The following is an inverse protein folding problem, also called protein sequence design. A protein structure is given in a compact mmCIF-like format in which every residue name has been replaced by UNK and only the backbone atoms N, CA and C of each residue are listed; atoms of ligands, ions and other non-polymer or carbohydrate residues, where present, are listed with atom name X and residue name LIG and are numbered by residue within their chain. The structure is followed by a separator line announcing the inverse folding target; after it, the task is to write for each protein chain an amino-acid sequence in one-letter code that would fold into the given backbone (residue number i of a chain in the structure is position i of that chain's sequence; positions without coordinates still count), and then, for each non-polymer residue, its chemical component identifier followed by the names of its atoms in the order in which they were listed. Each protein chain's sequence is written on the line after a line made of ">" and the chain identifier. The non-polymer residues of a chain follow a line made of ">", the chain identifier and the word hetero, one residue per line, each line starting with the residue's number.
data_IF_586583913087
#
_entry.id   IF_586583913087
#
_cell.length_a   1.000
_cell.length_b   1.000
_cell.length_c   1.000
_cell.angle_alpha   90.00
_cell.angle_beta   90.00
_cell.angle_gamma   90.00
#
_symmetry.space_group_name_H-M   'P 1'
#
loop_
_entity.id
_entity.type
_entity.pdbx_description
1 polymer ?
#
# COMPACT_ATOMS: atom_id res chain seq x y z
N UNK A 1 8.65 36.82 24.04
CA UNK A 1 8.88 35.97 22.74
C UNK A 1 9.62 34.98 23.72
N UNK A 2 9.34 33.15 23.91
CA UNK A 2 9.39 32.57 24.83
C UNK A 2 10.91 31.82 23.54
N UNK A 3 11.82 31.33 24.53
CA UNK A 3 13.01 30.71 24.03
C UNK A 3 12.32 29.42 24.07
N UNK A 4 12.79 29.18 22.93
CA UNK A 4 12.22 27.28 22.05
C UNK A 4 13.48 26.48 22.99
N UNK A 5 12.88 26.06 23.96
CA UNK A 5 13.60 25.09 24.88
C UNK A 5 14.27 23.48 24.31
N UNK A 6 15.29 23.87 23.42
CA UNK A 6 15.90 22.63 22.74
C UNK A 6 15.53 21.27 23.61
N UNK A 7 14.22 20.62 23.53
CA UNK A 7 14.14 19.18 24.04
C UNK A 7 14.89 17.94 24.03
N UNK A 8 16.14 18.13 25.21
CA UNK A 8 16.96 16.40 24.95
C UNK A 8 16.10 15.48 25.74
N UNK A 9 17.04 13.86 25.68
CA UNK A 9 16.41 12.62 26.21
C UNK A 9 16.53 12.93 27.69
N UNK A 10 17.09 13.51 28.05
CA UNK A 10 17.81 13.67 29.62
C UNK A 10 16.24 14.66 30.14
N UNK A 11 15.53 15.66 29.72
CA UNK A 11 14.35 16.16 29.87
C UNK A 11 13.47 15.52 29.76
N UNK A 12 13.27 14.70 28.76
CA UNK A 12 12.02 13.46 28.98
C UNK A 12 12.17 12.77 30.27
N UNK A 13 13.56 12.01 30.09
CA UNK A 13 13.26 11.04 31.54
C UNK A 13 13.33 11.82 32.83
N UNK A 14 13.29 12.75 32.94
CA UNK A 14 13.26 13.63 34.12
C UNK A 14 11.56 14.03 34.37
N UNK A 15 11.10 14.28 33.25
CA UNK A 15 9.71 14.43 33.21
C UNK A 15 8.85 13.28 33.27
N UNK A 16 9.03 11.80 32.94
CA UNK A 16 8.45 10.37 33.01
C UNK A 16 8.46 10.32 34.69
N UNK A 17 9.77 10.24 35.13
CA UNK A 17 10.38 10.20 36.70
C UNK A 17 9.08 10.71 37.83
N UNK A 18 8.60 12.20 37.37
CA UNK A 18 8.13 12.98 38.60
C UNK A 18 6.28 12.24 38.24
N UNK A 19 6.05 11.17 37.80
CA UNK A 19 4.42 10.61 37.76
C UNK A 19 3.24 10.92 37.46
N UNK A 20 3.78 12.47 36.98
CA UNK A 20 3.02 13.50 36.42
C UNK A 20 2.70 14.00 35.40
N UNK A 21 3.23 12.67 34.48
CA UNK A 21 3.35 13.18 33.24
C UNK A 21 2.72 12.41 32.15
N UNK A 22 1.88 13.42 30.90
CA UNK A 22 1.20 12.97 29.75
C UNK A 22 1.87 13.19 29.14
N UNK A 23 2.11 11.86 27.66
CA UNK A 23 2.37 12.63 26.30
C UNK A 23 1.17 12.86 25.21
N UNK A 24 1.24 14.08 25.03
CA UNK A 24 0.76 14.69 23.39
C UNK A 24 1.33 14.04 22.47
N UNK A 25 1.09 13.26 21.45
CA UNK A 25 1.90 13.37 20.18
C UNK A 25 0.56 13.76 19.07
N UNK A 26 1.28 14.95 18.97
CA UNK A 26 0.26 15.83 17.60
C UNK A 26 1.07 15.46 15.90
N UNK A 27 0.66 14.21 15.29
CA UNK A 27 1.37 14.38 14.08
C UNK A 27 0.64 15.12 12.64
N UNK A 28 1.17 15.75 12.05
CA UNK A 28 0.54 16.00 10.60
C UNK A 28 1.42 14.50 9.45
N UNK A 29 0.73 13.53 8.95
CA UNK A 29 0.92 12.53 8.50
C UNK A 29 0.32 12.99 7.04
N UNK A 30 1.29 13.04 6.13
CA UNK A 30 0.89 13.28 4.61
C UNK A 30 0.87 11.51 3.93
N UNK A 31 -0.09 11.68 2.89
CA UNK A 31 -0.38 10.27 2.09
C UNK A 31 0.88 10.07 1.33
N UNK A 32 1.29 8.88 1.57
CA UNK A 32 2.25 8.60 0.63
C UNK A 32 1.42 7.40 0.03
N UNK A 33 1.51 7.91 -1.23
CA UNK A 33 1.21 6.80 -2.41
C UNK A 33 1.86 6.47 -2.90
N UNK A 34 1.54 5.18 -3.35
CA UNK A 34 0.28 4.32 -3.38
C UNK A 34 -0.26 4.07 -2.30
N UNK A 35 -1.85 3.74 -2.67
CA UNK A 35 -2.45 3.28 -1.31
C UNK A 35 -2.62 2.18 -1.04
N UNK A 36 -1.38 1.51 -0.22
CA UNK A 36 -1.34 0.50 -0.03
C UNK A 36 -2.23 -0.26 0.80
N UNK A 37 -3.49 -0.92 0.42
CA UNK A 37 -4.17 -2.04 0.73
C UNK A 37 -3.52 -2.74 1.81
N UNK A 38 -4.14 -3.21 3.10
CA UNK A 38 -5.27 -2.49 3.01
C UNK A 38 -5.28 -1.39 4.33
N UNK A 39 -6.28 -0.46 3.97
CA UNK A 39 -6.19 0.69 5.04
C UNK A 39 -5.83 0.76 6.21
N UNK A 40 -5.47 1.55 6.64
CA UNK A 40 -5.25 1.68 8.03
C UNK A 40 -6.12 1.75 9.27
N UNK A 41 -6.88 2.47 9.09
CA UNK A 41 -8.47 2.91 9.71
C UNK A 41 -9.22 1.88 10.66
N UNK A 42 -9.98 2.27 11.35
CA UNK A 42 -10.60 1.27 12.29
C UNK A 42 -12.25 1.15 11.26
N UNK A 43 -12.10 -0.71 11.77
CA UNK A 43 -13.09 -1.02 10.81
C UNK A 43 -12.75 -2.02 9.33
N UNK A 44 -12.11 -1.23 9.17
CA UNK A 44 -10.55 -1.75 7.53
C UNK A 44 -10.76 -3.51 7.36
N UNK A 45 -11.15 -3.89 6.60
CA UNK A 45 -11.06 -5.57 6.59
C UNK A 45 -9.53 -5.97 5.65
N UNK A 46 -8.83 -6.83 6.60
CA UNK A 46 -7.82 -6.73 5.72
C UNK A 46 -7.86 -8.07 4.84
N UNK A 47 -7.01 -8.37 3.57
CA UNK A 47 -6.76 -9.43 2.80
C UNK A 47 -5.58 -9.98 3.64
N UNK A 48 -6.01 -11.37 4.10
CA UNK A 48 -4.77 -11.80 4.62
C UNK A 48 -4.61 -13.79 4.26
N UNK A 49 -3.24 -13.76 4.17
CA UNK A 49 -2.81 -14.89 3.34
C UNK A 49 -2.43 -15.76 4.31
N UNK A 50 -1.99 -17.08 4.29
CA UNK A 50 -1.11 -18.13 5.29
C UNK A 50 0.08 -18.12 4.67
N UNK A 51 1.15 -17.08 5.20
CA UNK A 51 2.79 -17.93 4.71
C UNK A 51 3.34 -18.77 5.31
N UNK A 52 4.39 -19.22 4.86
CA UNK A 52 5.40 -20.27 5.40
C UNK A 52 6.49 -19.44 5.84
N UNK A 53 6.77 -19.44 6.98
CA UNK A 53 7.96 -18.27 7.25
C UNK A 53 9.04 -19.76 8.36
N UNK A 54 9.73 -20.22 8.29
CA UNK A 54 10.80 -21.24 9.02
C UNK A 54 9.55 -22.64 9.21
N UNK A 55 8.93 -22.90 8.01
CA UNK A 55 7.72 -24.03 8.28
C UNK A 55 6.98 -24.17 9.07
N UNK A 56 6.36 -22.43 9.59
CA UNK A 56 5.59 -22.40 10.44
C UNK A 56 4.85 -21.63 9.66
N UNK A 57 3.15 -21.90 8.98
CA UNK A 57 1.91 -20.84 8.75
C UNK A 57 1.96 -19.59 9.58
N UNK A 58 1.91 -18.64 9.27
CA UNK A 58 1.78 -17.16 10.07
C UNK A 58 0.65 -16.30 8.67
N UNK A 59 -0.23 -15.72 9.82
CA UNK A 59 -1.11 -14.98 8.65
C UNK A 59 -0.64 -13.70 8.76
N UNK A 60 -0.59 -13.55 7.46
CA UNK A 60 -0.01 -11.86 6.99
C UNK A 60 -1.08 -11.59 6.25
N UNK A 61 -0.78 -10.11 6.23
CA UNK A 61 -1.45 -9.10 5.60
C UNK A 61 -1.05 -8.89 3.95
N UNK A 62 -1.83 -9.20 3.23
CA UNK A 62 -1.52 -9.08 1.65
C UNK A 62 -1.26 -7.75 1.10
N UNK A 63 -0.09 -7.31 1.18
CA UNK A 63 0.28 -6.03 0.82
C UNK A 63 -0.02 -5.82 -0.95
N UNK A 64 0.18 -6.37 -1.76
CA UNK A 64 -0.27 -7.00 -3.11
C UNK A 64 0.27 -8.18 -3.67
N UNK A 65 -0.63 -8.75 -4.32
CA UNK A 65 -0.94 -10.28 -5.04
C UNK A 65 -0.29 -10.37 -6.38
N UNK A 66 -0.14 -11.70 -6.67
CA UNK A 66 0.60 -11.55 -7.89
C UNK A 66 -0.12 -11.71 -9.13
N UNK A 67 -1.36 -11.89 -9.23
CA UNK A 67 -2.11 -11.30 -10.00
C UNK A 67 -2.21 -9.38 -10.68
N UNK A 68 -2.70 -8.71 -9.29
CA UNK A 68 -2.14 -7.11 -8.90
C UNK A 68 -0.72 -6.86 -9.97
N UNK A 69 0.37 -7.65 -9.56
CA UNK A 69 1.56 -7.47 -9.98
C UNK A 69 1.74 -7.47 -11.70
N UNK A 70 1.32 -8.77 -11.71
CA UNK A 70 1.24 -9.32 -13.12
C UNK A 70 0.12 -7.64 -14.12
N UNK A 71 -0.70 -7.46 -13.72
CA UNK A 71 -1.61 -6.69 -14.41
C UNK A 71 -0.97 -5.26 -14.58
N UNK A 72 0.29 -4.66 -13.49
CA UNK A 72 0.79 -3.48 -13.90
C UNK A 72 1.86 -3.98 -14.59
N UNK A 73 2.37 -4.96 -14.94
CA UNK A 73 3.56 -5.59 -15.76
C UNK A 73 2.68 -5.53 -17.21
N UNK A 74 1.94 -5.83 -17.13
CA UNK A 74 0.81 -5.96 -18.34
C UNK A 74 0.57 -4.71 -19.19
N UNK A 75 -0.07 -3.41 -18.29
CA UNK A 75 -0.54 -2.44 -18.99
C UNK A 75 0.91 -1.57 -19.06
N UNK A 76 2.22 -1.60 -18.18
CA UNK A 76 4.13 -1.53 -18.96
C UNK A 76 4.22 -1.84 -20.23
N UNK A 77 3.43 -3.29 -20.55
CA UNK A 77 4.34 -3.78 -22.19
C UNK A 77 2.95 -3.35 -22.72
N UNK A 78 1.95 -2.71 -22.86
CA UNK A 78 0.71 -2.02 -23.42
C UNK A 78 1.53 -0.83 -23.51
N UNK A 79 1.38 -0.16 -22.74
CA UNK A 79 2.13 1.77 -22.86
C UNK A 79 3.15 1.68 -23.85
N UNK A 80 3.81 0.73 -23.51
CA UNK A 80 5.43 0.51 -24.37
C UNK A 80 4.97 0.12 -26.46
N UNK A 81 4.24 -1.00 -26.41
CA UNK A 81 3.59 -0.99 -27.63
C UNK A 81 2.94 -0.04 -28.05
N UNK A 82 1.68 0.56 -27.41
CA UNK A 82 1.07 1.86 -27.70
C UNK A 82 2.01 2.81 -28.33
N UNK A 83 2.86 3.35 -27.55
CA UNK A 83 3.87 4.11 -27.67
C UNK A 83 5.21 3.65 -28.80
N UNK A 84 4.72 2.54 -29.33
CA UNK A 84 5.79 2.25 -30.69
C UNK A 84 7.21 1.89 -29.92
N UNK A 85 7.17 1.85 -28.42
CA UNK A 85 8.50 1.53 -28.02
C UNK A 85 8.96 -0.26 -28.34
N UNK A 86 8.32 -1.00 -28.57
CA UNK A 86 8.42 -2.05 -28.68
C UNK A 86 7.78 -2.66 -29.95
N UNK A 87 8.32 -3.55 -30.55
CA UNK A 87 7.20 -4.38 -31.25
C UNK A 87 7.25 -5.89 -31.07
N UNK A 88 6.13 -7.04 -30.52
CA UNK A 88 5.51 -8.21 -30.36
C UNK A 88 4.96 -8.35 -30.72
N UNK A 89 4.80 -9.86 -30.95
CA UNK A 89 3.46 -10.36 -31.71
C UNK A 89 2.30 -10.01 -31.10
N UNK A 90 1.15 -9.68 -30.78
CA UNK A 90 0.10 -9.37 -30.18
C UNK A 90 -1.23 -10.52 -30.75
N UNK A 91 -2.08 -11.29 -30.17
CA UNK A 91 -3.22 -11.75 -30.61
C UNK A 91 -4.37 -10.72 -29.80
N UNK A 92 -5.20 -10.26 -30.76
CA UNK A 92 -5.97 -9.57 -30.57
C UNK A 92 -7.94 -10.17 -31.21
N UNK A 93 -8.58 -10.13 -29.87
CA UNK A 93 -10.47 -10.28 -30.52
C UNK A 93 -10.81 -8.72 -30.59
N UNK A 94 -11.75 -8.77 -31.86
CA UNK A 94 -12.70 -7.46 -32.31
C UNK A 94 -14.06 -8.54 -31.53
N UNK A 95 -14.86 -7.85 -30.98
CA UNK A 95 -16.08 -8.20 -30.60
C UNK A 95 -17.64 -6.80 -31.23
N UNK A 96 -16.97 -6.03 -32.18
CA UNK A 96 -17.83 -4.62 -32.52
C UNK A 96 -19.04 -5.31 -33.57
N UNK A 97 -18.61 -6.21 -34.15
CA UNK A 97 -19.95 -7.47 -35.00
C UNK A 97 -20.53 -8.20 -34.21
N UNK A 98 -20.45 -8.43 -33.00
CA UNK A 98 -21.45 -9.16 -32.09
C UNK A 98 -22.58 -8.57 -31.56
N UNK A 99 -23.68 -9.01 -31.68
CA UNK A 99 -25.01 -8.29 -30.78
C UNK A 99 -25.22 -9.40 -29.62
N UNK A 100 -25.28 -9.13 -28.01
CA UNK A 100 -25.10 -8.81 -27.09
C UNK A 100 -24.36 -9.88 -26.60
N UNK A 101 -23.24 -9.33 -25.97
CA UNK A 101 -21.91 -10.05 -25.53
C UNK A 101 -22.26 -10.22 -23.87
N UNK A 102 -23.59 -10.21 -23.48
CA UNK A 102 -23.65 -10.04 -22.11
C UNK A 102 -24.77 -10.67 -21.28
N UNK A 103 -25.19 -11.71 -22.58
CA UNK A 103 -26.31 -12.28 -21.70
C UNK A 103 -25.48 -13.83 -20.97
N UNK A 104 -26.28 -13.98 -19.79
CA UNK A 104 -25.52 -15.29 -18.96
C UNK A 104 -25.99 -16.71 -19.52
#
# INVERSE_FOLDING_TARGET
>A
MGTAIKMTVEHLRKAIESNSAAFRLTLKLEAVSPKVFPPTYEGGKYAIEERMIGGTKFPCVLLDSTPSQANRMELALQDALDGGVIEIPVVSVDFSGVENLCIP
#
